data_IF_612340697703
#
_entry.id   IF_612340697703
#
_cell.length_a   1.000
_cell.length_b   1.000
_cell.length_c   1.000
_cell.angle_alpha   90.00
_cell.angle_beta   90.00
_cell.angle_gamma   90.00
#
_symmetry.space_group_name_H-M   'P 1'
#
loop_
_entity.id
_entity.type
_entity.pdbx_description
1 polymer ?
#
# COMPACT_ATOMS: atom_id res chain seq x y z
N UNK A 1 30.73 -30.79 7.80
CA UNK A 1 31.22 -30.80 6.32
C UNK A 1 29.42 -29.02 6.21
N UNK A 2 30.63 -28.30 6.02
CA UNK A 2 29.81 -27.17 5.52
C UNK A 2 29.16 -27.13 4.28
N UNK A 3 28.47 -27.40 3.69
CA UNK A 3 27.19 -27.12 2.82
C UNK A 3 28.19 -25.95 1.98
N UNK A 4 29.17 -25.58 0.95
CA UNK A 4 29.39 -24.63 0.17
C UNK A 4 27.95 -24.74 -0.77
N UNK A 5 26.85 -23.51 -0.68
CA UNK A 5 25.62 -23.31 -1.19
C UNK A 5 26.98 -22.16 -2.47
N UNK A 6 26.94 -22.69 -3.69
CA UNK A 6 26.78 -21.84 -4.80
C UNK A 6 26.09 -20.94 -5.07
N UNK A 7 25.90 -19.66 -4.39
CA UNK A 7 25.25 -18.81 -4.56
C UNK A 7 25.80 -18.44 -5.95
N UNK A 8 25.18 -18.52 -6.82
CA UNK A 8 25.81 -17.89 -7.99
C UNK A 8 24.99 -16.19 -8.01
N UNK A 9 25.89 -15.49 -7.10
CA UNK A 9 25.20 -13.93 -7.11
C UNK A 9 25.92 -13.06 -8.22
N UNK A 10 25.20 -12.80 -8.91
CA UNK A 10 25.25 -12.17 -9.80
C UNK A 10 25.40 -10.54 -9.26
N UNK A 11 26.48 -9.52 -9.15
CA UNK A 11 26.49 -8.45 -8.94
C UNK A 11 25.88 -7.17 -9.34
N UNK A 12 25.59 -7.83 -10.61
CA UNK A 12 24.95 -6.90 -11.66
C UNK A 12 23.81 -7.40 -12.47
N UNK A 13 22.39 -6.52 -12.32
CA UNK A 13 21.44 -7.20 -13.40
C UNK A 13 20.52 -8.64 -12.37
N UNK A 14 20.27 -8.18 -10.93
CA UNK A 14 19.54 -9.26 -10.10
C UNK A 14 18.14 -8.06 -9.71
N UNK A 15 17.94 -7.30 -10.26
CA UNK A 15 16.26 -6.41 -9.62
C UNK A 15 15.07 -6.93 -10.35
N UNK A 16 15.50 -7.15 -11.47
CA UNK A 16 14.36 -7.93 -12.63
C UNK A 16 13.81 -8.93 -12.32
N UNK A 17 15.31 -10.05 -11.23
CA UNK A 17 14.50 -11.37 -10.31
C UNK A 17 13.91 -11.30 -9.43
N UNK A 18 14.17 -9.96 -9.21
CA UNK A 18 13.21 -9.64 -7.70
C UNK A 18 12.09 -9.04 -7.82
N UNK A 19 12.37 -7.48 -8.25
CA UNK A 19 11.30 -6.99 -8.56
C UNK A 19 10.48 -7.05 -9.73
N UNK A 20 10.60 -7.95 -10.51
CA UNK A 20 10.10 -7.70 -12.07
C UNK A 20 8.94 -9.20 -11.72
N UNK A 21 9.26 -9.60 -10.87
CA UNK A 21 8.01 -11.43 -11.02
C UNK A 21 7.14 -10.90 -9.57
N UNK A 22 5.84 -10.84 -10.30
CA UNK A 22 4.82 -11.27 -9.04
C UNK A 22 4.49 -12.30 -7.95
N UNK A 23 5.14 -13.14 -8.31
CA UNK A 23 5.13 -14.76 -7.36
C UNK A 23 6.43 -14.12 -6.46
N UNK A 24 7.38 -13.61 -6.69
CA UNK A 24 8.77 -13.29 -5.57
C UNK A 24 8.23 -11.98 -4.74
N UNK A 25 7.28 -11.16 -5.36
CA UNK A 25 7.03 -10.02 -4.74
C UNK A 25 5.65 -10.37 -3.93
N UNK A 26 5.28 -11.24 -3.86
CA UNK A 26 3.53 -11.65 -3.06
C UNK A 26 4.96 -12.77 -1.78
N UNK A 27 5.78 -13.49 -2.21
CA UNK A 27 5.91 -13.78 -1.20
C UNK A 27 6.87 -13.68 -0.06
N UNK A 28 7.43 -12.29 -0.57
CA UNK A 28 7.95 -11.14 0.19
C UNK A 28 7.54 -10.01 1.00
N UNK A 29 6.23 -9.85 0.85
CA UNK A 29 5.64 -8.97 1.49
C UNK A 29 5.18 -10.30 2.26
N UNK A 30 4.96 -11.40 2.28
CA UNK A 30 3.93 -12.37 2.98
C UNK A 30 5.12 -12.41 4.36
N UNK A 31 6.79 -12.44 3.91
CA UNK A 31 7.43 -12.69 5.04
C UNK A 31 7.92 -11.42 5.72
N UNK A 32 8.06 -10.47 5.25
CA UNK A 32 7.80 -9.10 5.53
C UNK A 32 7.06 -8.67 6.36
N UNK A 33 5.33 -8.70 6.08
CA UNK A 33 4.66 -8.35 7.17
C UNK A 33 4.34 -9.33 8.21
N UNK A 34 4.78 -10.67 8.25
CA UNK A 34 5.52 -11.34 8.93
C UNK A 34 6.45 -11.62 9.58
N UNK A 35 7.37 -10.50 9.68
CA UNK A 35 9.02 -10.70 10.00
C UNK A 35 9.03 -11.20 11.39
N UNK A 36 10.24 -11.83 11.80
CA UNK A 36 10.28 -13.13 12.24
C UNK A 36 9.43 -14.53 12.84
N UNK A 37 8.50 -14.94 11.98
CA UNK A 37 8.21 -16.01 11.69
C UNK A 37 8.56 -16.67 10.56
N UNK A 38 8.52 -18.23 11.11
CA UNK A 38 8.89 -19.18 9.74
C UNK A 38 7.53 -19.80 9.15
N UNK A 39 7.93 -20.02 7.82
CA UNK A 39 6.81 -20.96 6.68
C UNK A 39 7.10 -21.83 6.39
N UNK A 40 6.24 -23.03 6.11
CA UNK A 40 6.51 -24.22 5.27
C UNK A 40 6.22 -23.51 3.78
N UNK A 41 6.80 -24.21 3.29
CA UNK A 41 6.61 -23.81 1.73
C UNK A 41 4.71 -24.29 1.18
N UNK A 42 4.56 -24.95 2.16
CA UNK A 42 3.29 -24.99 1.66
C UNK A 42 1.75 -23.91 2.55
N UNK A 43 2.44 -23.40 3.62
CA UNK A 43 1.94 -22.50 4.29
C UNK A 43 1.70 -21.21 3.36
N UNK A 44 3.41 -20.94 3.12
CA UNK A 44 4.07 -19.50 2.04
C UNK A 44 2.77 -19.19 0.41
N UNK A 45 2.93 -20.55 0.48
CA UNK A 45 1.73 -20.82 -1.01
C UNK A 45 0.39 -19.87 -0.94
N UNK A 46 0.00 -20.84 0.57
CA UNK A 46 -1.32 -20.33 0.57
C UNK A 46 -1.49 -19.13 1.04
N UNK A 47 -0.59 -18.44 1.65
CA UNK A 47 -0.69 -16.93 2.17
C UNK A 47 -0.29 -16.07 1.63
N UNK A 48 0.32 -16.60 0.46
CA UNK A 48 0.45 -15.69 -1.31
C UNK A 48 -0.27 -15.93 -2.28
N UNK A 49 -1.02 -16.77 -2.21
CA UNK A 49 -1.59 -17.18 -2.91
C UNK A 49 -1.48 -17.30 -4.52
N UNK A 50 -0.39 -18.79 -4.20
CA UNK A 50 0.26 -19.14 -5.04
C UNK A 50 -0.06 -20.65 -5.17
N UNK A 51 0.98 -21.21 -6.77
CA UNK A 51 0.44 -22.63 -6.74
C UNK A 51 1.82 -23.35 -5.60
N UNK A 52 1.59 -24.40 -5.01
CA UNK A 52 2.93 -25.16 -4.35
C UNK A 52 4.05 -25.05 -5.28
N UNK A 53 4.22 -25.48 -6.53
CA UNK A 53 5.05 -25.34 -7.63
C UNK A 53 6.11 -24.25 -8.01
N UNK A 54 5.29 -22.86 -7.70
CA UNK A 54 5.34 -21.84 -8.11
C UNK A 54 5.88 -21.07 -6.84
N UNK A 55 5.76 -21.41 -5.63
CA UNK A 55 5.71 -21.22 -4.67
C UNK A 55 7.38 -21.56 -4.06
N UNK A 56 7.56 -23.22 -4.32
CA UNK A 56 8.83 -23.54 -3.76
C UNK A 56 9.91 -23.04 -4.90
N UNK A 57 9.59 -22.95 -6.73
CA UNK A 57 10.40 -22.47 -7.31
C UNK A 57 11.12 -20.77 -7.01
N UNK A 58 9.87 -20.23 -6.61
CA UNK A 58 10.35 -18.95 -5.65
C UNK A 58 11.21 -18.28 -4.68
N UNK A 59 11.02 -19.42 -4.00
CA UNK A 59 11.67 -19.42 -2.76
C UNK A 59 13.13 -20.22 -2.77
N UNK A 60 13.27 -21.08 -3.82
CA UNK A 60 14.56 -21.58 -4.23
C UNK A 60 15.40 -20.48 -4.99
N UNK A 61 14.68 -19.51 -5.60
CA UNK A 61 15.19 -18.64 -6.19
C UNK A 61 15.76 -17.78 -4.93
N UNK A 62 15.19 -17.18 -4.54
CA UNK A 62 15.42 -15.72 -3.52
C UNK A 62 16.15 -16.72 -2.34
N UNK A 63 16.55 -18.05 -1.83
CA UNK A 63 17.70 -18.61 -1.44
C UNK A 63 18.17 -18.37 -2.25
N UNK A 64 18.89 -18.78 -3.79
CA UNK A 64 20.36 -18.09 -4.44
C UNK A 64 20.85 -16.87 -3.86
N UNK A 65 19.54 -16.18 -3.97
CA UNK A 65 20.09 -14.52 -3.68
C UNK A 65 20.18 -14.11 -2.41
N UNK A 66 20.54 -15.27 -1.34
CA UNK A 66 20.64 -14.85 -0.09
C UNK A 66 19.45 -14.16 0.39
N UNK A 67 17.92 -13.75 0.26
CA UNK A 67 17.15 -13.15 1.08
C UNK A 67 16.25 -13.57 1.92
N UNK A 68 16.20 -15.28 1.38
CA UNK A 68 15.77 -16.24 2.17
C UNK A 68 16.34 -17.14 3.12
N UNK A 69 16.21 -17.83 3.98
CA UNK A 69 17.46 -19.01 4.44
C UNK A 69 15.86 -19.98 4.67
N UNK A 70 16.69 -20.94 4.48
CA UNK A 70 15.59 -22.69 4.29
C UNK A 70 16.05 -23.50 5.17
N UNK A 71 15.90 -23.98 6.53
CA UNK A 71 16.22 -24.73 7.08
C UNK A 71 15.32 -25.67 7.51
N UNK A 72 15.75 -27.24 7.57
CA UNK A 72 15.09 -28.64 7.23
C UNK A 72 14.56 -28.66 9.51
N UNK A 73 13.77 -28.89 9.44
CA UNK A 73 12.98 -28.82 10.85
C UNK A 73 12.12 -30.61 10.82
N UNK A 74 12.93 -31.49 11.43
CA UNK A 74 12.17 -33.17 11.07
C UNK A 74 12.07 -32.75 9.49
N UNK A 75 10.98 -33.31 9.52
CA UNK A 75 10.33 -34.17 7.80
C UNK A 75 9.95 -32.38 7.01
N UNK A 76 10.13 -31.41 7.55
CA UNK A 76 9.60 -29.98 6.54
C UNK A 76 10.32 -28.94 6.80
N UNK A 77 10.52 -28.39 5.80
CA UNK A 77 11.50 -26.86 5.60
C UNK A 77 10.83 -25.54 6.03
N UNK A 78 11.95 -24.86 6.78
CA UNK A 78 10.84 -23.43 7.60
C UNK A 78 12.03 -22.57 6.44
N UNK A 79 10.94 -21.78 6.22
CA UNK A 79 11.66 -20.59 5.11
C UNK A 79 11.22 -18.97 6.46
N UNK A 80 12.57 -18.34 6.37
CA UNK A 80 12.06 -16.90 7.04
C UNK A 80 13.58 -15.89 6.06
N UNK A 81 13.22 -14.82 6.70
CA UNK A 81 13.63 -13.73 5.89
C UNK A 81 15.12 -14.03 6.34
N UNK A 82 16.80 -13.68 5.46
CA UNK A 82 18.07 -13.66 5.97
C UNK A 82 18.60 -12.10 6.21
N UNK A 83 18.06 -11.92 7.51
CA UNK A 83 18.00 -10.49 7.92
C UNK A 83 19.91 -9.99 7.79
N UNK A 84 20.51 -10.89 7.34
CA UNK A 84 22.08 -10.13 7.30
C UNK A 84 21.87 -10.00 5.35
N UNK A 85 20.92 -10.62 5.09
CA UNK A 85 21.23 -10.43 3.54
C UNK A 85 21.39 -8.53 2.89
N UNK A 86 22.02 -8.19 2.36
CA UNK A 86 22.46 -6.85 1.65
C UNK A 86 21.47 -6.40 0.62
N UNK A 87 20.72 -7.47 -0.21
CA UNK A 87 19.24 -7.14 -1.06
C UNK A 87 18.31 -6.94 -0.02
N UNK A 88 18.15 -7.90 0.89
CA UNK A 88 16.98 -7.66 1.65
C UNK A 88 16.75 -6.17 1.89
N UNK A 89 17.83 -6.20 2.90
CA UNK A 89 18.15 -4.74 3.72
C UNK A 89 17.96 -3.73 3.11
N UNK A 90 18.98 -3.38 1.83
CA UNK A 90 19.19 -1.93 0.90
C UNK A 90 18.16 -2.19 0.17
N UNK A 91 17.20 -3.28 -0.59
CA UNK A 91 16.54 -2.86 -1.58
C UNK A 91 15.41 -3.52 -1.70
N UNK A 92 15.09 -4.82 -1.11
CA UNK A 92 13.23 -5.06 -0.94
C UNK A 92 12.93 -4.61 0.44
N UNK A 93 13.67 -4.32 1.65
CA UNK A 93 12.72 -3.84 2.83
C UNK A 93 12.62 -2.74 2.77
N UNK A 94 13.23 -1.70 2.37
CA UNK A 94 12.62 -0.36 1.92
C UNK A 94 11.82 -0.36 0.63
N UNK A 95 12.18 -0.96 -0.02
CA UNK A 95 11.11 -0.74 -1.72
C UNK A 95 9.41 -1.39 -0.47
N UNK A 96 9.28 -2.41 0.51
CA UNK A 96 7.79 -2.65 0.68
C UNK A 96 7.65 -1.34 1.45
N UNK A 97 8.55 -1.12 2.32
CA UNK A 97 8.35 0.04 3.11
C UNK A 97 7.09 0.75 2.66
N UNK A 98 8.30 1.79 1.52
CA UNK A 98 7.74 2.73 0.77
C UNK A 98 6.21 2.30 0.37
N UNK A 99 6.06 1.39 -0.24
CA UNK A 99 4.81 0.86 -0.72
C UNK A 99 4.01 0.70 0.00
N UNK A 100 4.05 0.58 1.31
CA UNK A 100 3.42 0.52 2.84
C UNK A 100 2.44 1.81 3.17
N UNK A 101 4.20 2.60 3.13
CA UNK A 101 3.27 4.05 3.51
C UNK A 101 2.83 5.25 2.47
N UNK A 102 3.20 4.42 1.04
CA UNK A 102 2.33 5.43 -0.20
C UNK A 102 1.44 6.03 0.47
N UNK A 103 0.06 5.11 1.44
CA UNK A 103 -0.90 6.12 1.58
C UNK A 103 -0.93 6.90 2.44
N UNK A 104 0.06 6.49 3.30
CA UNK A 104 -0.02 7.64 4.24
C UNK A 104 0.72 9.10 3.70
N UNK A 105 1.98 8.99 3.05
CA UNK A 105 2.64 10.03 2.32
C UNK A 105 1.60 10.45 1.42
N UNK A 106 0.42 9.86 1.03
CA UNK A 106 -0.46 11.02 -0.07
C UNK A 106 -1.44 11.84 0.95
N UNK A 107 -1.98 11.05 1.94
CA UNK A 107 -2.68 11.60 3.08
C UNK A 107 -1.98 12.93 3.40
N UNK A 108 -0.82 13.01 3.85
CA UNK A 108 0.32 13.71 4.47
C UNK A 108 0.35 15.12 3.31
N UNK A 109 0.28 14.72 2.61
CA UNK A 109 0.45 15.26 0.78
C UNK A 109 -0.91 16.83 0.66
N UNK A 110 -2.12 15.55 0.90
CA UNK A 110 -3.87 16.45 0.71
C UNK A 110 -3.68 17.42 2.30
N UNK A 111 -3.24 16.07 3.18
CA UNK A 111 -3.50 17.34 4.09
C UNK A 111 -2.55 18.86 4.30
N UNK A 112 -1.87 18.86 3.51
CA UNK A 112 -0.87 19.90 3.62
C UNK A 112 -1.45 21.50 3.02
N UNK A 113 -2.37 21.26 1.88
CA UNK A 113 -3.04 21.86 1.11
C UNK A 113 -4.39 22.32 1.70
N UNK A 114 -5.06 20.92 2.35
CA UNK A 114 -6.29 20.93 2.61
C UNK A 114 -6.29 21.47 4.42
N UNK A 115 -5.66 21.32 5.29
CA UNK A 115 -5.71 21.66 6.52
C UNK A 115 -5.45 23.32 7.02
N UNK A 116 -6.94 24.25 6.45
CA UNK A 116 -6.87 25.31 6.50
C UNK A 116 -8.72 25.39 6.98
N UNK A 117 -8.61 26.56 8.02
CA UNK A 117 -9.72 26.71 8.77
C UNK A 117 -11.39 26.99 7.66
N UNK A 118 -10.92 27.37 6.27
CA UNK A 118 -12.16 27.31 5.64
C UNK A 118 -12.49 25.90 5.47
N UNK A 119 -11.56 24.56 5.40
CA UNK A 119 -11.82 23.81 5.23
C UNK A 119 -12.76 22.99 6.20
N UNK A 120 -13.68 22.27 6.49
CA UNK A 120 -14.52 21.97 7.47
C UNK A 120 -14.55 20.27 7.61
N UNK A 121 -14.36 19.71 6.81
CA UNK A 121 -13.71 18.52 6.30
C UNK A 121 -12.99 17.77 5.16
N UNK A 122 -12.32 17.07 4.70
CA UNK A 122 -11.45 16.44 3.93
C UNK A 122 -11.73 15.08 4.32
N UNK A 123 -11.98 14.24 3.42
CA UNK A 123 -11.84 12.06 3.43
C UNK A 123 -11.91 11.76 2.31
N UNK A 124 -10.96 10.95 1.97
CA UNK A 124 -10.96 10.05 0.48
C UNK A 124 -11.75 8.63 1.58
N UNK A 125 -12.42 8.22 0.66
CA UNK A 125 -13.45 7.37 -0.07
C UNK A 125 -13.29 6.27 -1.28
N UNK A 126 -14.30 5.50 -1.14
CA UNK A 126 -14.02 4.65 -2.57
C UNK A 126 -13.30 3.69 -2.60
N UNK A 127 -12.52 2.98 -3.19
CA UNK A 127 -11.66 1.82 -4.09
C UNK A 127 -10.57 1.83 -3.29
N UNK A 128 -9.72 2.87 -2.99
CA UNK A 128 -8.34 3.16 -2.21
C UNK A 128 -8.67 3.00 -0.74
N UNK A 129 -9.88 3.77 0.18
CA UNK A 129 -10.52 2.91 1.24
C UNK A 129 -10.75 1.42 1.09
N UNK A 130 -11.07 0.99 0.61
CA UNK A 130 -11.34 -0.51 0.79
C UNK A 130 -9.85 -1.75 0.57
N UNK A 131 -8.74 -1.09 -0.58
CA UNK A 131 -8.07 -1.66 -0.81
C UNK A 131 -8.50 -2.20 -1.94
N UNK A 132 -9.52 -2.06 -2.79
CA UNK A 132 -10.01 -2.65 -4.08
C UNK A 132 -9.61 -1.47 -5.42
N UNK A 133 -8.38 -1.01 -5.42
CA UNK A 133 -7.77 0.12 -6.38
C UNK A 133 -7.43 -0.43 -7.42
N UNK A 134 -7.73 -0.07 -8.97
CA UNK A 134 -6.83 -0.87 -9.82
C UNK A 134 -5.74 0.10 -10.27
N UNK A 135 -5.29 -0.05 -11.24
CA UNK A 135 -4.12 0.84 -12.12
C UNK A 135 -4.54 2.11 -12.82
N UNK A 136 -5.93 2.39 -12.69
CA UNK A 136 -6.46 3.53 -13.39
C UNK A 136 -7.37 4.15 -12.30
N UNK A 137 -7.67 3.83 -11.29
CA UNK A 137 -8.06 4.29 -10.32
C UNK A 137 -7.87 5.64 -9.92
N UNK A 138 -8.99 6.69 -9.66
CA UNK A 138 -8.50 8.15 -8.87
C UNK A 138 -8.86 8.03 -7.65
N UNK A 139 -8.41 8.85 -7.09
CA UNK A 139 -8.82 8.85 -5.47
C UNK A 139 -10.07 10.07 -5.40
N UNK A 140 -11.27 8.92 -4.71
CA UNK A 140 -12.34 9.69 -4.43
C UNK A 140 -11.91 10.52 -2.81
N UNK A 141 -12.39 12.01 -3.28
CA UNK A 141 -12.13 12.81 -1.97
C UNK A 141 -13.26 13.95 -1.71
N UNK A 142 -13.81 13.63 -0.62
CA UNK A 142 -15.42 14.53 -0.54
C UNK A 142 -14.72 15.71 0.48
N UNK A 143 -14.56 16.81 -0.37
CA UNK A 143 -14.33 18.22 0.73
C UNK A 143 -15.65 18.83 1.23
N UNK A 144 -15.60 19.13 2.34
CA UNK A 144 -16.67 19.95 3.11
C UNK A 144 -16.28 21.42 3.49
N UNK A 145 -16.85 22.66 2.55
CA UNK A 145 -16.44 24.11 3.05
C UNK A 145 -17.82 24.93 2.82
N UNK A 146 -17.63 25.92 3.68
CA UNK A 146 -18.72 26.89 3.01
C UNK A 146 -18.25 28.09 1.90
N UNK A 147 -16.99 27.56 1.63
CA UNK A 147 -16.30 28.84 0.50
C UNK A 147 -16.38 27.61 -0.51
N UNK A 148 -16.85 27.30 -1.42
CA UNK A 148 -16.53 26.91 -2.94
C UNK A 148 -15.54 27.55 -3.50
N UNK A 149 -15.27 28.38 -3.70
CA UNK A 149 -14.48 29.09 -4.37
C UNK A 149 -12.86 28.59 -4.13
N UNK A 150 -12.67 28.75 -2.93
CA UNK A 150 -11.41 28.22 -2.44
C UNK A 150 -11.51 26.67 -1.99
N UNK A 151 -12.40 26.80 -1.81
CA UNK A 151 -12.42 24.80 -1.78
C UNK A 151 -11.55 24.34 -3.23
N UNK A 152 -12.47 24.72 -4.27
CA UNK A 152 -11.98 24.00 -5.67
C UNK A 152 -10.50 24.69 -5.82
N UNK A 153 -10.01 26.16 -5.00
CA UNK A 153 -8.72 26.17 -5.37
C UNK A 153 -7.61 25.62 -4.88
N UNK A 154 -7.89 25.66 -3.46
CA UNK A 154 -6.77 24.41 -2.84
C UNK A 154 -6.66 22.78 -3.48
N UNK A 155 -8.03 22.55 -3.62
CA UNK A 155 -8.41 21.21 -4.62
C UNK A 155 -7.54 21.37 -5.44
N UNK A 156 -7.76 21.73 -6.70
CA UNK A 156 -6.46 22.20 -7.77
C UNK A 156 -5.44 21.72 -7.89
N UNK A 157 -5.10 22.94 -6.12
CA UNK A 157 -3.68 22.89 -6.53
C UNK A 157 -2.87 21.41 -5.59
N UNK A 158 -3.96 20.76 -4.85
CA UNK A 158 -3.57 19.39 -4.15
C UNK A 158 -3.98 18.70 -5.16
N UNK A 159 -4.71 18.49 -6.19
CA UNK A 159 -4.34 17.53 -7.59
C UNK A 159 -3.05 17.77 -8.36
N UNK A 160 -3.03 19.18 -8.57
CA UNK A 160 -1.39 19.29 -9.75
C UNK A 160 -0.18 18.26 -8.58
N UNK A 161 -0.21 18.37 -7.26
CA UNK A 161 0.74 18.26 -6.54
C UNK A 161 0.79 16.18 -6.35
N UNK A 162 -0.57 16.12 -6.12
CA UNK A 162 -0.49 14.68 -6.36
C UNK A 162 0.10 13.75 -7.92
N UNK A 163 -0.81 14.57 -9.09
CA UNK A 163 -0.49 14.00 -10.17
C UNK A 163 0.74 13.72 -10.22
N UNK A 164 1.57 14.74 -9.92
CA UNK A 164 3.45 14.85 -10.41
C UNK A 164 3.77 13.99 -9.26
N UNK A 165 3.79 13.46 -7.74
CA UNK A 165 4.06 13.00 -7.02
C UNK A 165 3.81 11.48 -7.14
N UNK A 166 2.64 11.29 -7.21
CA UNK A 166 1.94 10.04 -7.37
C UNK A 166 1.34 9.41 -8.37
N UNK A 167 1.66 10.35 -9.71
CA UNK A 167 1.00 9.33 -10.81
C UNK A 167 -0.67 9.14 -10.90
N UNK A 168 -1.15 9.55 -10.05
CA UNK A 168 -2.95 9.67 -10.06
C UNK A 168 -3.72 10.56 -9.95
N UNK A 169 -4.74 10.55 -10.09
CA UNK A 169 -5.68 11.79 -10.23
C UNK A 169 -6.25 11.89 -8.72
N UNK A 170 -7.37 13.06 -8.62
CA UNK A 170 -8.14 12.91 -7.55
C UNK A 170 -9.53 13.27 -8.57
N UNK A 171 -10.73 12.73 -7.94
CA UNK A 171 -11.89 12.71 -8.43
C UNK A 171 -12.24 13.77 -6.93
N UNK A 172 -12.68 15.23 -7.09
CA UNK A 172 -12.93 15.61 -5.64
C UNK A 172 -14.95 15.39 -6.17
N UNK A 173 -15.62 15.56 -4.78
CA UNK A 173 -16.65 16.44 -4.45
C UNK A 173 -16.91 17.04 -2.92
N UNK A 174 -17.24 18.55 -3.99
CA UNK A 174 -17.06 19.37 -3.08
C UNK A 174 -18.62 19.78 -2.44
N UNK A 175 -19.02 19.75 -0.88
CA UNK A 175 -20.18 20.12 -0.60
C UNK A 175 -19.65 21.48 0.40
N UNK A 176 -20.72 22.13 0.44
CA UNK A 176 -21.34 22.81 1.79
C UNK A 176 -21.70 22.20 2.99
N UNK A 177 -21.66 22.74 4.39
CA UNK A 177 -22.38 21.73 5.09
C UNK A 177 -23.72 21.66 5.44
N UNK A 178 -24.57 22.61 4.71
CA UNK A 178 -25.98 22.50 4.54
C UNK A 178 -26.02 21.82 3.29
N UNK A 179 -25.51 21.20 2.25
CA UNK A 179 -25.95 20.36 1.15
C UNK A 179 -25.40 18.94 1.65
N UNK A 180 -24.30 18.81 2.23
CA UNK A 180 -24.09 17.86 2.92
C UNK A 180 -24.90 17.23 4.22
N UNK A 181 -25.37 18.17 4.61
CA UNK A 181 -26.51 17.34 5.73
C UNK A 181 -28.21 17.25 5.00
N UNK A 182 -28.12 17.66 3.99
CA UNK A 182 -29.63 17.55 3.27
C UNK A 182 -29.45 16.37 2.56
N UNK A 183 -28.27 15.78 2.10
CA UNK A 183 -28.33 15.03 1.63
C UNK A 183 -27.31 13.32 2.36
N UNK A 184 -27.68 13.63 3.76
CA UNK A 184 -27.23 12.68 4.53
C UNK A 184 -27.83 11.63 4.36
N UNK A 185 -29.15 10.87 3.57
CA UNK A 185 -30.33 9.81 3.37
C UNK A 185 -29.63 9.46 1.78
N UNK A 186 -28.50 10.48 1.50
CA UNK A 186 -28.43 9.59 -0.41
C UNK A 186 -27.64 8.36 -0.11
N UNK A 187 -27.54 7.55 -1.07
CA UNK A 187 -26.82 6.53 -0.69
C UNK A 187 -24.96 6.21 -0.93
N UNK A 188 -24.85 7.32 -2.01
CA UNK A 188 -23.10 7.76 -1.91
C UNK A 188 -23.11 8.26 -0.47
N UNK A 189 -23.89 9.36 -0.19
CA UNK A 189 -23.12 9.85 1.41
C UNK A 189 -23.29 8.73 2.41
N UNK A 190 -23.99 7.85 2.26
CA UNK A 190 -24.13 6.74 3.64
C UNK A 190 -22.95 5.85 3.03
N UNK A 191 -22.40 5.53 1.74
CA UNK A 191 -21.29 4.73 1.33
C UNK A 191 -20.31 5.77 1.92
N UNK A 192 -20.09 6.69 1.92
CA UNK A 192 -18.78 7.14 2.38
C UNK A 192 -18.45 7.04 3.85
N UNK A 193 -20.18 7.54 4.75
CA UNK A 193 -19.99 7.34 6.09
C UNK A 193 -19.69 5.74 6.60
N UNK A 194 -19.72 5.11 5.75
CA UNK A 194 -19.54 3.42 6.32
C UNK A 194 -17.77 3.18 6.15
N UNK A 195 -17.61 4.12 5.51
CA UNK A 195 -15.97 3.61 5.05
C UNK A 195 -15.15 4.96 4.09
N UNK A 196 -14.65 5.43 4.82
CA UNK A 196 -13.76 6.70 4.79
C UNK A 196 -12.32 6.92 5.66
N UNK A 197 -11.78 7.35 5.07
CA UNK A 197 -10.44 8.26 5.92
C UNK A 197 -10.54 9.84 5.94
N UNK A 198 -10.49 9.88 7.51
CA UNK A 198 -10.01 11.44 7.42
C UNK A 198 -8.51 11.85 7.12
N UNK A 199 -8.72 12.95 6.63
CA UNK A 199 -7.63 13.65 5.82
C UNK A 199 -7.13 14.51 6.86
N UNK A 200 -8.05 15.55 6.86
CA UNK A 200 -8.42 16.81 8.27
C UNK A 200 -9.67 17.24 8.51
N UNK A 201 -9.81 18.33 9.70
CA UNK A 201 -11.02 18.54 10.26
C UNK A 201 -12.26 18.01 11.04
N UNK A 202 -12.95 17.82 10.48
CA UNK A 202 -14.12 17.40 11.63
C UNK A 202 -14.60 15.72 11.16
N UNK A 203 -14.41 14.73 11.84
CA UNK A 203 -15.30 13.80 11.56
C UNK A 203 -16.39 13.65 10.90
N UNK A 204 -16.99 13.36 10.00
CA UNK A 204 -17.80 13.40 8.92
C UNK A 204 -19.21 12.88 9.82
N UNK A 205 -19.69 11.95 11.19
CA UNK A 205 -20.58 11.66 11.66
C UNK A 205 -20.88 12.71 12.57
N UNK A 206 -20.18 13.90 12.70
CA UNK A 206 -20.56 14.43 13.83
C UNK A 206 -21.29 16.06 13.04
N UNK A 207 -20.98 16.11 11.86
CA UNK A 207 -21.80 17.20 11.10
C UNK A 207 -22.84 16.49 10.01
N UNK A 208 -23.68 15.91 11.21
CA UNK A 208 -24.92 15.27 11.06
C UNK A 208 -25.93 16.19 11.13
#
# INVERSE_FOLDING_TARGET
>A
MLLIYNIDMRLHTYLEHILGNKATISILRVLFNYKGKTFTERGLAKVSNLSNVEASRTVDQLEKFGIVRIQPVGKAYQISLNDRSYILNKIVQPSLMAEKETLDALIRLLKKHLDTKKIVSATIFGSVVKGEEKEDSDIDLLVISDDFDYATEVVANASEEISSTFGTRISPIIFTRKDFTSKARNDLIRSILSNHILVTGIELEKLK
#
